data_IF_012522132132
#
_entry.id   IF_012522132132
#
_cell.length_a   1.000
_cell.length_b   1.000
_cell.length_c   1.000
_cell.angle_alpha   90.00
_cell.angle_beta   90.00
_cell.angle_gamma   90.00
#
_symmetry.space_group_name_H-M   'P 1'
#
loop_
_entity.id
_entity.type
_entity.pdbx_description
1 polymer ?
#
# COMPACT_ATOMS: atom_id res chain seq x y z
N UNK A 1 -31.74 -29.03 5.99
CA UNK A 1 -30.81 -28.32 5.83
C UNK A 1 -30.27 -27.43 5.08
N UNK A 2 -29.84 -26.09 5.56
CA UNK A 2 -29.33 -24.78 4.35
C UNK A 2 -28.26 -24.80 4.37
N UNK A 3 -27.21 -25.36 3.41
CA UNK A 3 -25.83 -25.46 3.99
C UNK A 3 -25.28 -24.19 3.31
N UNK A 4 -23.92 -23.62 3.90
CA UNK A 4 -24.49 -21.82 3.04
C UNK A 4 -23.54 -22.10 2.10
N UNK A 5 -23.81 -22.22 0.97
CA UNK A 5 -23.13 -22.04 -0.52
C UNK A 5 -22.62 -20.24 -0.78
N UNK A 6 -22.62 -19.60 0.14
CA UNK A 6 -22.14 -17.71 -0.42
C UNK A 6 -20.64 -17.71 -0.22
N UNK A 7 -20.07 -18.65 0.21
CA UNK A 7 -18.85 -18.40 0.66
C UNK A 7 -17.22 -18.33 -0.05
N UNK A 8 -18.06 -19.14 -1.43
CA UNK A 8 -16.71 -18.97 -2.90
C UNK A 8 -16.83 -17.47 -3.41
N UNK A 9 -18.01 -17.11 -3.59
CA UNK A 9 -18.18 -15.94 -4.49
C UNK A 9 -18.20 -14.22 -4.03
N UNK A 10 -18.50 -14.76 -2.50
CA UNK A 10 -18.06 -13.49 -1.45
C UNK A 10 -16.64 -13.46 -1.41
N UNK A 11 -15.94 -14.74 -1.18
CA UNK A 11 -14.23 -14.35 -0.99
C UNK A 11 -13.80 -13.90 -1.95
N UNK A 12 -13.95 -14.20 -3.45
CA UNK A 12 -13.71 -13.94 -4.56
C UNK A 12 -13.59 -12.31 -5.07
N UNK A 13 -14.69 -11.94 -4.49
CA UNK A 13 -15.37 -10.64 -4.96
C UNK A 13 -14.28 -9.45 -3.48
N UNK A 14 -13.98 -9.75 -2.48
CA UNK A 14 -13.44 -9.29 -1.38
C UNK A 14 -12.41 -9.46 -1.24
N UNK A 15 -11.84 -10.75 -2.20
CA UNK A 15 -10.53 -10.86 -2.55
C UNK A 15 -9.49 -9.91 -3.94
N UNK A 16 -10.78 -9.54 -4.72
CA UNK A 16 -10.55 -9.09 -5.89
C UNK A 16 -10.59 -7.44 -5.54
N UNK A 17 -11.32 -7.20 -4.70
CA UNK A 17 -11.49 -5.90 -3.90
C UNK A 17 -10.30 -4.97 -3.14
N UNK A 18 -9.73 -5.98 -2.25
CA UNK A 18 -8.24 -5.41 -2.05
C UNK A 18 -7.19 -5.55 -2.71
N UNK A 19 -6.93 -6.52 -4.16
CA UNK A 19 -6.37 -6.56 -5.24
C UNK A 19 -5.94 -5.53 -5.73
N UNK A 20 -7.45 -5.12 -6.25
CA UNK A 20 -7.84 -4.08 -7.25
C UNK A 20 -7.03 -2.87 -6.75
N UNK A 21 -7.76 -2.73 -5.33
CA UNK A 21 -7.51 -1.57 -4.24
C UNK A 21 -5.87 -1.35 -4.23
N UNK A 22 -5.14 -2.80 -3.93
CA UNK A 22 -3.50 -2.15 -3.67
C UNK A 22 -3.08 -2.28 -5.42
N UNK A 23 -3.21 -2.55 -6.39
CA UNK A 23 -3.01 -1.92 -7.92
C UNK A 23 -2.90 -0.45 -7.56
N UNK A 24 -4.32 0.27 -7.46
CA UNK A 24 -4.39 1.38 -7.33
C UNK A 24 -3.49 2.15 -6.25
N UNK A 25 -3.30 2.03 -5.18
CA UNK A 25 -2.46 2.97 -4.35
C UNK A 25 -1.20 2.64 -4.68
N UNK A 26 -0.54 1.43 -5.32
CA UNK A 26 0.52 1.24 -6.11
C UNK A 26 0.89 2.45 -7.61
N UNK A 27 -0.39 2.39 -8.20
CA UNK A 27 0.02 3.67 -9.44
C UNK A 27 -0.19 4.85 -8.56
N UNK A 28 -0.87 5.52 -7.30
CA UNK A 28 -1.22 6.51 -7.30
C UNK A 28 0.53 7.12 -6.29
N UNK A 29 0.81 5.79 -5.65
CA UNK A 29 2.28 6.26 -4.77
C UNK A 29 3.33 6.38 -5.74
N UNK A 30 3.15 5.71 -6.85
CA UNK A 30 3.85 6.04 -8.63
C UNK A 30 3.83 7.58 -8.92
N UNK A 31 2.51 8.21 -9.12
CA UNK A 31 2.14 9.49 -9.12
C UNK A 31 2.77 10.61 -7.85
N UNK A 32 2.58 10.07 -6.99
CA UNK A 32 3.49 10.51 -5.50
C UNK A 32 4.95 11.25 -6.06
N UNK A 33 5.70 9.86 -6.29
CA UNK A 33 6.60 10.28 -6.40
C UNK A 33 7.41 10.78 -7.32
N UNK A 34 6.53 11.21 -8.77
CA UNK A 34 6.74 12.07 -9.45
C UNK A 34 6.74 13.59 -9.12
N UNK A 35 5.56 13.51 -8.16
CA UNK A 35 5.00 14.94 -7.65
C UNK A 35 5.89 15.23 -6.56
N UNK A 36 6.51 14.71 -5.78
CA UNK A 36 7.48 14.86 -4.79
C UNK A 36 8.27 15.36 -5.40
N UNK A 37 9.13 15.19 -6.81
CA UNK A 37 10.47 15.75 -6.90
C UNK A 37 10.18 17.45 -7.55
N UNK A 38 8.95 17.18 -8.26
CA UNK A 38 8.40 18.69 -8.50
C UNK A 38 7.84 19.84 -7.69
N UNK A 39 7.74 19.63 -6.54
CA UNK A 39 6.87 20.06 -5.65
C UNK A 39 7.22 20.34 -4.26
N UNK A 40 7.79 21.67 -3.70
CA UNK A 40 8.49 21.96 -2.52
C UNK A 40 7.56 22.42 -1.60
N UNK A 41 8.10 22.79 -0.63
CA UNK A 41 7.57 23.45 0.84
C UNK A 41 6.41 22.77 1.39
N UNK A 42 5.30 23.49 1.32
CA UNK A 42 3.77 22.87 2.42
C UNK A 42 3.26 21.99 1.57
N UNK A 43 3.21 22.37 0.14
CA UNK A 43 2.56 21.04 -0.85
C UNK A 43 3.39 19.60 -0.64
N UNK A 44 4.40 19.70 -0.63
CA UNK A 44 5.28 18.73 -0.49
C UNK A 44 5.38 17.82 0.91
N UNK A 45 5.07 18.85 1.97
CA UNK A 45 4.47 17.71 3.11
C UNK A 45 3.23 17.44 3.39
N UNK A 46 2.10 17.84 2.87
CA UNK A 46 0.99 17.23 2.23
C UNK A 46 1.26 15.86 1.37
N UNK A 47 1.85 16.30 0.55
CA UNK A 47 2.39 14.86 -0.67
C UNK A 47 2.84 13.62 0.71
N UNK A 48 3.88 13.74 1.27
CA UNK A 48 4.62 12.97 2.12
C UNK A 48 3.56 12.40 2.77
N UNK A 49 3.11 13.05 3.56
CA UNK A 49 1.53 12.76 4.52
C UNK A 49 0.76 11.63 3.81
N UNK A 50 0.46 12.09 2.72
CA UNK A 50 -0.73 11.33 1.68
C UNK A 50 0.26 9.69 1.11
N UNK A 51 2.11 10.03 0.98
CA UNK A 51 2.12 8.66 0.71
C UNK A 51 2.49 7.84 1.63
N UNK A 52 2.40 8.30 2.89
CA UNK A 52 2.77 7.43 4.41
C UNK A 52 1.60 6.65 4.53
N UNK A 53 0.14 7.41 4.06
CA UNK A 53 -0.62 6.76 4.41
C UNK A 53 -1.33 5.37 3.43
N UNK A 54 -0.49 5.52 1.97
CA UNK A 54 -0.83 4.55 1.15
C UNK A 54 0.36 3.55 1.59
N UNK A 55 1.66 3.78 1.85
CA UNK A 55 2.66 2.71 2.15
C UNK A 55 1.96 1.78 3.42
N UNK A 56 1.55 2.64 3.97
CA UNK A 56 0.68 1.78 5.24
C UNK A 56 -0.07 1.05 5.18
N UNK A 57 -0.98 1.18 4.43
CA UNK A 57 -2.01 0.57 3.44
C UNK A 57 -1.69 -0.29 2.70
N UNK A 58 -0.30 -0.28 1.97
CA UNK A 58 0.22 -1.27 1.05
C UNK A 58 0.94 -2.12 2.17
N UNK A 59 1.04 -2.55 2.81
CA UNK A 59 1.86 -2.64 3.97
C UNK A 59 2.79 -2.85 4.34
N UNK A 60 3.36 -1.81 4.18
CA UNK A 60 5.24 -1.53 3.78
C UNK A 60 5.43 -1.43 5.74
N UNK A 61 6.64 -2.00 5.89
CA UNK A 61 6.81 -1.88 7.24
C UNK A 61 6.95 -0.28 7.50
N UNK A 62 6.58 0.00 9.38
CA UNK A 62 6.74 1.56 9.94
C UNK A 62 8.25 1.81 9.69
N UNK A 63 9.19 0.91 10.48
CA UNK A 63 10.22 1.47 10.23
C UNK A 63 11.12 1.73 8.66
N UNK A 64 10.64 1.30 7.71
CA UNK A 64 11.28 1.75 6.34
C UNK A 64 10.11 2.69 6.07
N UNK A 65 9.03 3.14 5.96
CA UNK A 65 8.08 3.91 6.20
C UNK A 65 8.99 5.55 6.77
N UNK A 66 8.96 5.10 7.87
CA UNK A 66 9.64 6.52 9.39
C UNK A 66 10.73 6.59 8.33
N UNK A 67 11.68 5.76 7.81
CA UNK A 67 13.31 5.76 7.23
C UNK A 67 12.86 6.80 5.93
N UNK A 68 12.00 6.68 4.72
CA UNK A 68 11.40 7.04 3.94
C UNK A 68 11.34 8.81 4.40
N UNK A 69 10.07 9.01 4.97
CA UNK A 69 9.40 10.10 5.30
C UNK A 69 10.57 11.16 6.26
N UNK A 70 11.53 10.45 6.83
CA UNK A 70 12.35 11.14 7.72
C UNK A 70 13.84 11.70 6.59
N UNK A 71 13.87 10.94 5.19
CA UNK A 71 15.10 11.14 4.12
C UNK A 71 14.37 12.16 3.55
N UNK A 72 13.47 12.54 3.80
CA UNK A 72 12.36 13.60 2.82
C UNK A 72 12.56 13.49 0.88
N UNK A 73 13.17 12.23 0.51
CA UNK A 73 13.87 11.59 -0.44
C UNK A 73 12.81 11.31 -1.54
N UNK A 74 12.95 11.79 -2.59
CA UNK A 74 11.56 11.00 -3.11
C UNK A 74 12.33 10.07 -4.20
N UNK A 75 13.91 9.85 -4.39
CA UNK A 75 14.31 8.41 -5.14
C UNK A 75 14.15 7.28 -4.26
N UNK A 76 14.37 7.45 -2.50
CA UNK A 76 14.22 6.60 -1.64
C UNK A 76 12.50 6.09 -1.68
N UNK A 77 11.65 6.71 -1.94
CA UNK A 77 10.17 6.31 -2.22
C UNK A 77 10.20 6.02 -3.98
N UNK A 78 10.72 6.21 -4.64
CA UNK A 78 10.52 5.34 -5.84
C UNK A 78 11.23 4.22 -6.06
N UNK A 79 12.00 3.75 -5.12
CA UNK A 79 12.80 2.49 -4.57
C UNK A 79 12.09 1.49 -4.06
N UNK A 80 10.98 2.23 -3.10
CA UNK A 80 9.95 1.82 -2.13
C UNK A 80 8.99 0.88 -3.39
N UNK A 81 8.59 1.86 -4.01
CA UNK A 81 7.47 1.53 -5.24
C UNK A 81 7.79 0.19 -5.95
N UNK A 82 9.06 0.83 -6.54
CA UNK A 82 10.18 -0.56 -7.18
C UNK A 82 9.63 -1.64 -6.36
N UNK A 83 10.09 -2.19 -4.97
CA UNK A 83 9.70 -3.18 -4.33
C UNK A 83 8.91 -3.59 -3.82
N UNK A 84 7.27 -2.58 -3.84
CA UNK A 84 5.94 -3.19 -4.05
C UNK A 84 5.84 -3.66 -4.77
N UNK A 85 5.98 -3.08 -6.25
CA UNK A 85 6.11 -3.65 -7.71
C UNK A 85 6.50 -4.74 -7.86
N UNK A 86 7.68 -5.27 -7.34
CA UNK A 86 8.66 -6.12 -7.35
C UNK A 86 7.54 -7.53 -6.29
N UNK A 87 6.94 -7.16 -5.69
CA UNK A 87 6.08 -8.08 -4.81
C UNK A 87 7.12 -8.58 -3.79
N UNK A 88 8.48 -7.77 -3.48
CA UNK A 88 9.20 -8.23 -1.90
C UNK A 88 8.56 -7.36 -1.18
N UNK A 89 7.30 -6.26 -1.06
CA UNK A 89 6.77 -5.97 0.23
C UNK A 89 5.13 -6.18 0.02
N UNK A 90 4.98 -7.85 1.11
CA UNK A 90 3.88 -8.34 0.95
C UNK A 90 3.26 -7.73 2.25
N UNK A 91 2.03 -7.67 1.83
CA UNK A 91 0.95 -7.12 3.55
C UNK A 91 1.34 -8.77 4.27
N UNK A 92 1.46 -8.52 5.52
CA UNK A 92 1.37 -9.95 6.42
C UNK A 92 -0.04 -10.53 5.98
N UNK A 93 -0.43 -11.62 6.17
CA UNK A 93 -0.72 -11.87 5.65
C UNK A 93 -2.41 -11.64 6.68
N UNK A 94 -3.74 -11.23 6.66
CA UNK A 94 -4.32 -11.49 7.78
C UNK A 94 -4.27 -12.38 8.68
N UNK A 95 -4.83 -12.39 9.81
CA UNK A 95 -4.39 -13.30 10.82
C UNK A 95 -5.37 -14.42 10.77
N UNK A 96 -4.96 -15.87 10.10
CA UNK A 96 -6.39 -16.78 10.00
C UNK A 96 -6.96 -17.02 11.45
N UNK A 97 -8.21 -16.71 10.47
CA UNK A 97 -9.53 -16.73 11.69
C UNK A 97 -9.08 -18.04 12.65
N UNK A 98 -9.16 -18.25 14.05
CA UNK A 98 -8.91 -19.19 14.92
C UNK A 98 -9.68 -20.29 14.11
N UNK A 99 -9.24 -21.21 13.95
CA UNK A 99 -10.12 -22.86 13.56
C UNK A 99 -10.45 -23.39 14.65
N UNK A 100 -11.57 -23.23 14.75
CA UNK A 100 -12.55 -23.84 15.84
C UNK A 100 -13.10 -25.22 15.20
#
# INVERSE_FOLDING_TARGET
MADREYSRYQSKVIKSFYDNRDTSDQQRLSELVADLYLTEGKKKAKLWATAEEIMTRLGVPASRIAHVVASDDAAILAEVVKDIQAGKIQKPAPPKPPTT
#
